data_IF_504382650278
#
_entry.id   IF_504382650278
#
_cell.length_a   1.000
_cell.length_b   1.000
_cell.length_c   1.000
_cell.angle_alpha   90.00
_cell.angle_beta   90.00
_cell.angle_gamma   90.00
#
_symmetry.space_group_name_H-M   'P 1'
#
loop_
_entity.id
_entity.type
_entity.pdbx_description
1 polymer ?
#
# COMPACT_ATOMS: atom_id res chain seq x y z
N UNK A 1 0.63 -20.59 51.56
CA UNK A 1 1.81 -20.58 52.14
C UNK A 1 2.88 -21.20 51.41
N UNK A 2 3.53 -20.22 50.82
CA UNK A 2 4.83 -20.72 50.21
C UNK A 2 6.00 -20.09 50.80
N UNK A 3 6.73 -21.06 51.47
CA UNK A 3 7.76 -20.72 52.56
C UNK A 3 9.06 -20.44 51.45
N UNK A 4 9.30 -18.87 51.38
CA UNK A 4 10.79 -18.38 50.82
C UNK A 4 11.97 -19.12 51.91
N UNK A 5 12.21 -19.51 51.19
CA UNK A 5 13.26 -20.78 51.42
C UNK A 5 15.10 -19.91 51.12
N UNK A 6 15.80 -19.60 51.85
CA UNK A 6 16.92 -18.38 51.27
C UNK A 6 17.84 -18.99 50.75
N UNK A 7 18.33 -19.83 50.46
CA UNK A 7 19.50 -20.82 50.69
C UNK A 7 19.72 -21.54 49.25
N UNK A 8 19.21 -21.92 48.46
CA UNK A 8 19.55 -22.46 46.94
C UNK A 8 20.13 -22.02 45.96
N UNK A 9 21.17 -21.70 45.20
CA UNK A 9 21.68 -21.59 43.68
C UNK A 9 21.79 -20.41 43.27
N UNK A 10 22.08 -19.44 44.16
CA UNK A 10 22.46 -18.05 43.61
C UNK A 10 23.16 -17.47 42.26
N UNK A 11 22.49 -17.84 40.60
CA UNK A 11 22.88 -16.71 39.79
C UNK A 11 21.77 -17.01 39.32
N UNK A 12 21.19 -17.99 38.67
CA UNK A 12 20.30 -18.35 37.36
C UNK A 12 18.60 -17.76 37.07
N UNK A 13 18.37 -18.54 38.09
CA UNK A 13 16.94 -18.28 38.81
C UNK A 13 16.45 -17.16 39.55
N UNK A 14 17.81 -16.33 39.99
CA UNK A 14 17.49 -15.05 40.82
C UNK A 14 17.49 -14.00 39.15
N UNK A 15 17.98 -14.57 38.28
CA UNK A 15 17.98 -13.25 37.11
C UNK A 15 16.50 -13.66 36.56
N UNK A 16 16.41 -14.91 36.28
CA UNK A 16 14.96 -14.92 35.60
C UNK A 16 13.55 -14.56 36.25
N UNK A 17 14.12 -14.05 37.40
CA UNK A 17 12.91 -14.31 38.52
C UNK A 17 12.72 -12.48 38.27
N UNK A 18 13.95 -12.26 38.47
CA UNK A 18 14.11 -10.65 38.66
C UNK A 18 13.53 -10.17 36.88
N UNK A 19 14.06 -10.96 36.11
CA UNK A 19 13.74 -10.36 34.91
C UNK A 19 12.14 -10.90 34.38
N UNK A 20 11.30 -11.51 35.15
CA UNK A 20 10.29 -12.00 35.22
C UNK A 20 9.38 -11.08 35.88
N UNK A 21 9.55 -10.11 37.31
CA UNK A 21 8.85 -9.37 37.92
C UNK A 21 9.07 -7.85 36.97
N UNK A 22 9.98 -7.52 36.52
CA UNK A 22 10.38 -6.78 35.58
C UNK A 22 9.41 -6.53 34.42
N UNK A 23 9.04 -8.44 33.64
CA UNK A 23 8.18 -8.02 32.62
C UNK A 23 6.71 -8.11 33.20
N UNK A 24 6.55 -8.44 34.44
CA UNK A 24 5.26 -8.29 34.79
C UNK A 24 4.92 -6.65 35.50
N UNK A 25 5.71 -6.15 35.63
CA UNK A 25 5.56 -4.69 35.92
C UNK A 25 5.26 -3.96 34.94
N UNK A 26 5.68 -4.60 33.48
CA UNK A 26 5.57 -3.14 32.40
C UNK A 26 4.50 -3.88 31.99
N UNK A 27 3.88 -5.12 31.82
CA UNK A 27 2.69 -5.69 31.32
C UNK A 27 1.43 -5.42 31.98
N UNK A 28 1.74 -5.17 33.19
CA UNK A 28 0.52 -5.99 33.95
C UNK A 28 0.22 -4.48 34.96
N UNK A 29 1.30 -3.39 35.16
CA UNK A 29 1.70 -2.61 36.24
C UNK A 29 1.18 -2.46 37.61
N UNK A 30 1.23 -4.00 38.13
CA UNK A 30 1.07 -4.56 38.90
C UNK A 30 2.51 -4.82 39.64
N UNK A 31 2.75 -4.23 41.13
CA UNK A 31 3.89 -4.61 41.60
C UNK A 31 3.73 -4.93 43.25
N UNK A 32 3.66 -6.62 43.26
CA UNK A 32 2.87 -7.09 44.43
C UNK A 32 4.49 -7.32 45.32
N UNK A 33 4.32 -6.33 46.28
CA UNK A 33 5.13 -6.55 47.61
C UNK A 33 6.77 -5.70 47.64
N UNK A 34 7.15 -4.49 47.51
CA UNK A 34 8.24 -4.06 47.67
C UNK A 34 8.77 -3.33 49.30
N UNK A 35 9.45 -4.90 49.74
CA UNK A 35 9.25 -4.08 51.34
C UNK A 35 10.94 -3.46 51.05
N UNK A 36 10.62 -2.39 50.71
CA UNK A 36 12.22 -1.68 50.68
C UNK A 36 12.37 -1.30 52.04
N UNK A 37 13.68 -1.99 52.50
CA UNK A 37 14.74 -1.36 53.42
C UNK A 37 15.85 -1.03 52.82
N UNK A 38 16.52 -0.82 51.83
CA UNK A 38 17.64 -0.41 51.35
C UNK A 38 17.25 0.54 50.36
N UNK A 39 17.89 1.96 50.38
CA UNK A 39 17.97 3.07 49.96
C UNK A 39 18.54 2.54 48.36
N UNK A 40 19.22 1.87 47.81
CA UNK A 40 20.39 1.40 46.90
C UNK A 40 19.05 0.52 45.39
N UNK A 41 18.40 -0.53 46.52
CA UNK A 41 18.30 -0.98 45.31
C UNK A 41 16.48 -0.24 44.62
N UNK A 42 15.86 0.58 45.37
CA UNK A 42 15.01 1.67 44.96
C UNK A 42 15.17 2.11 43.83
N UNK A 43 16.98 2.66 43.93
CA UNK A 43 17.86 3.63 42.93
C UNK A 43 17.50 2.62 42.00
N UNK A 44 18.20 1.20 41.79
CA UNK A 44 18.20 0.44 40.54
C UNK A 44 17.01 0.41 39.98
N UNK A 45 15.59 0.07 40.54
CA UNK A 45 14.54 0.14 39.87
C UNK A 45 13.92 0.87 39.40
N UNK A 46 13.98 2.27 39.87
CA UNK A 46 13.38 3.28 39.17
C UNK A 46 14.64 3.69 37.63
N UNK A 47 15.86 3.65 38.45
CA UNK A 47 16.59 3.97 37.31
C UNK A 47 16.45 2.65 35.68
N UNK A 48 16.32 1.45 36.46
CA UNK A 48 15.70 0.57 34.84
C UNK A 48 14.71 0.65 34.48
N UNK A 49 13.72 0.79 35.35
CA UNK A 49 12.10 1.55 34.47
C UNK A 49 12.02 2.55 33.98
N UNK A 50 12.81 3.37 34.18
CA UNK A 50 13.05 5.01 33.50
C UNK A 50 13.63 4.76 32.12
N UNK A 51 14.99 3.68 32.26
CA UNK A 51 15.61 3.25 31.26
C UNK A 51 14.77 3.00 30.25
N UNK A 52 14.24 1.63 30.94
CA UNK A 52 13.55 0.88 29.77
C UNK A 52 12.45 1.89 29.09
N UNK A 53 11.63 2.51 29.87
CA UNK A 53 10.52 3.53 28.96
C UNK A 53 11.19 4.41 27.80
N UNK A 54 12.55 5.17 28.19
CA UNK A 54 13.31 5.96 27.69
C UNK A 54 13.79 5.20 26.24
N UNK A 55 14.23 3.78 26.00
CA UNK A 55 14.26 2.99 25.29
C UNK A 55 13.54 2.68 24.14
N UNK A 56 12.20 2.29 24.77
CA UNK A 56 10.77 2.26 24.54
C UNK A 56 10.28 3.69 23.51
N UNK A 57 10.69 4.61 24.55
CA UNK A 57 9.87 5.47 23.65
C UNK A 57 10.60 5.99 22.51
N UNK A 58 12.45 6.10 21.97
CA UNK A 58 12.97 6.20 21.40
C UNK A 58 12.73 5.29 20.36
N UNK A 59 12.96 3.99 20.59
CA UNK A 59 12.67 2.88 19.37
C UNK A 59 11.28 2.74 18.92
N UNK A 60 10.40 3.57 19.28
CA UNK A 60 8.71 3.82 18.49
C UNK A 60 8.79 4.78 18.16
N UNK A 61 10.08 5.65 18.34
CA UNK A 61 9.36 6.93 17.65
C UNK A 61 10.65 6.82 16.48
N UNK A 62 11.09 6.51 16.03
CA UNK A 62 12.18 6.02 15.05
C UNK A 62 11.60 4.62 13.91
N UNK A 63 10.92 3.57 14.46
CA UNK A 63 10.12 2.98 13.74
C UNK A 63 8.97 4.03 13.00
N UNK A 64 8.19 4.67 13.84
CA UNK A 64 6.79 5.49 13.37
C UNK A 64 7.52 5.68 11.93
N UNK A 65 8.63 6.47 12.55
CA UNK A 65 9.30 7.37 10.90
C UNK A 65 9.35 6.81 10.23
N UNK A 66 10.06 5.41 9.88
CA UNK A 66 10.10 4.62 8.58
C UNK A 66 8.76 4.23 8.02
N UNK A 67 7.80 3.77 9.32
CA UNK A 67 6.28 3.42 8.79
C UNK A 67 5.79 4.53 8.08
N UNK A 68 5.81 5.66 8.61
CA UNK A 68 5.23 6.93 7.51
C UNK A 68 5.88 6.73 6.61
N UNK A 69 7.37 7.33 6.64
CA UNK A 69 8.31 7.60 5.61
C UNK A 69 7.51 6.50 4.01
N UNK A 70 7.33 4.81 4.51
CA UNK A 70 6.66 4.04 3.39
C UNK A 70 5.40 4.83 3.28
N UNK A 71 4.36 5.01 3.99
CA UNK A 71 3.07 5.04 4.09
C UNK A 71 3.43 6.74 2.96
N UNK A 72 3.83 7.35 3.11
CA UNK A 72 3.99 8.82 1.85
C UNK A 72 4.21 8.36 0.67
N UNK A 73 5.40 7.39 0.66
CA UNK A 73 5.54 7.30 -0.69
C UNK A 73 4.01 6.47 -1.52
N UNK A 74 4.15 5.05 -0.59
CA UNK A 74 2.72 4.50 -1.17
C UNK A 74 1.70 5.42 -1.77
N UNK A 75 1.14 6.41 -0.81
CA UNK A 75 0.46 7.67 -0.91
C UNK A 75 0.39 8.81 -2.07
N UNK A 76 1.80 8.96 -2.07
CA UNK A 76 2.32 9.38 -3.43
C UNK A 76 2.09 9.14 -4.43
N UNK A 77 1.40 7.67 -4.73
CA UNK A 77 1.93 6.96 -6.19
C UNK A 77 2.74 6.69 -6.86
N UNK A 78 4.22 6.62 -6.14
CA UNK A 78 5.28 6.24 -6.48
C UNK A 78 6.13 4.67 -6.52
N UNK A 79 5.32 4.05 -5.96
CA UNK A 79 5.36 2.91 -5.91
C UNK A 79 5.89 2.17 -7.48
N UNK A 80 6.51 0.94 -7.05
CA UNK A 80 6.84 0.00 -8.33
C UNK A 80 5.59 -0.24 -8.84
N UNK A 81 5.06 -0.61 -9.71
CA UNK A 81 3.71 -1.45 -10.39
C UNK A 81 4.29 -2.84 -10.99
N UNK A 82 4.22 -3.97 -10.62
CA UNK A 82 4.46 -5.76 -10.89
C UNK A 82 3.38 -6.09 -11.68
N UNK A 83 2.67 -5.27 -12.20
CA UNK A 83 1.72 -6.21 -13.16
C UNK A 83 2.32 -6.19 -14.64
N UNK A 84 1.70 -7.27 -15.06
CA UNK A 84 2.34 -7.49 -16.86
C UNK A 84 1.07 -7.80 -17.72
N UNK A 85 1.57 -7.22 -19.28
CA UNK A 85 0.52 -7.40 -20.24
C UNK A 85 -0.62 -6.14 -19.85
N UNK A 86 -0.18 -5.35 -19.07
CA UNK A 86 -0.96 -4.09 -18.83
C UNK A 86 -0.87 -2.85 -20.18
N UNK A 87 -2.10 -2.23 -19.62
CA UNK A 87 -1.96 -0.94 -21.01
C UNK A 87 -1.20 0.31 -19.98
N UNK A 88 -0.45 0.94 -20.60
CA UNK A 88 0.29 2.41 -20.22
C UNK A 88 -0.05 3.02 -21.03
N UNK A 89 -0.90 4.11 -20.27
CA UNK A 89 -0.92 5.79 -20.73
C UNK A 89 0.13 6.88 -20.04
N UNK A 90 0.35 7.00 -20.74
CA UNK A 90 1.97 8.11 -21.25
C UNK A 90 1.63 9.67 -20.81
N UNK A 91 1.73 10.59 -20.15
CA UNK A 91 1.15 11.91 -19.85
C UNK A 91 -0.23 11.98 -19.43
N UNK A 92 -0.54 13.12 -19.63
CA UNK A 92 -2.47 13.42 -18.85
C UNK A 92 -3.06 14.31 -19.46
N UNK A 93 -3.98 14.57 -19.94
CA UNK A 93 -4.84 15.06 -20.94
C UNK A 93 -6.34 15.35 -20.25
N UNK A 94 -7.19 16.00 -21.00
CA UNK A 94 -8.79 15.76 -21.03
C UNK A 94 -9.24 14.27 -21.37
N UNK A 95 -8.53 14.50 -22.73
CA UNK A 95 -8.86 13.46 -23.83
C UNK A 95 -8.05 11.62 -22.86
N UNK A 96 -7.75 11.77 -21.98
CA UNK A 96 -7.24 10.62 -20.58
C UNK A 96 -8.06 10.32 -20.11
N UNK A 97 -8.76 11.09 -19.88
CA UNK A 97 -10.08 10.87 -18.61
C UNK A 97 -11.23 10.23 -19.47
N UNK A 98 -11.49 10.43 -20.72
CA UNK A 98 -12.28 10.15 -21.89
C UNK A 98 -11.89 9.08 -22.41
N UNK A 99 -10.56 8.18 -22.39
CA UNK A 99 -10.35 7.22 -23.00
C UNK A 99 -10.35 5.89 -21.99
N UNK A 100 -9.85 6.37 -20.20
CA UNK A 100 -10.19 5.91 -19.21
C UNK A 100 -11.51 5.44 -19.24
N UNK A 101 -12.57 6.61 -19.39
CA UNK A 101 -14.11 5.84 -19.32
C UNK A 101 -14.56 4.82 -20.50
N UNK A 102 -13.97 4.92 -21.65
CA UNK A 102 -14.47 3.88 -22.36
C UNK A 102 -13.37 2.85 -22.66
N UNK A 103 -12.55 3.42 -21.68
CA UNK A 103 -12.02 1.44 -21.70
C UNK A 103 -12.68 0.96 -20.10
N UNK A 104 -13.40 1.90 -19.65
CA UNK A 104 -14.08 1.13 -18.16
C UNK A 104 -15.37 0.52 -18.71
N UNK A 105 -16.27 1.42 -19.78
CA UNK A 105 -17.38 0.85 -20.53
C UNK A 105 -17.10 -0.71 -21.31
N UNK A 106 -15.60 -1.12 -22.12
CA UNK A 106 -15.34 -1.93 -22.86
C UNK A 106 -15.40 -2.88 -21.72
N UNK A 107 -14.85 -2.72 -20.42
CA UNK A 107 -14.27 -3.93 -19.69
C UNK A 107 -15.83 -4.59 -19.07
N UNK A 108 -16.68 -3.69 -18.63
CA UNK A 108 -18.27 -4.07 -18.17
C UNK A 108 -18.92 -4.59 -19.09
N UNK A 109 -18.66 -4.56 -20.57
CA UNK A 109 -19.26 -5.34 -21.84
C UNK A 109 -18.60 -6.39 -21.83
N UNK A 110 -17.24 -7.01 -21.95
CA UNK A 110 -16.49 -8.32 -21.51
C UNK A 110 -17.21 -8.90 -20.38
N UNK A 111 -16.87 -8.21 -19.32
CA UNK A 111 -17.56 -8.97 -17.96
C UNK A 111 -18.58 -8.98 -18.00
N UNK A 112 -19.89 -8.43 -18.52
CA UNK A 112 -21.09 -9.14 -18.92
C UNK A 112 -21.43 -10.12 -20.28
N UNK A 113 -20.82 -9.98 -20.63
CA UNK A 113 -20.79 -11.49 -22.14
C UNK A 113 -20.37 -12.60 -21.74
N UNK A 114 -19.06 -13.18 -21.01
CA UNK A 114 -18.72 -13.87 -20.06
C UNK A 114 -19.23 -14.24 -18.51
N UNK A 115 -20.27 -13.27 -18.03
CA UNK A 115 -21.03 -13.61 -16.66
C UNK A 115 -21.41 -14.83 -16.53
N UNK A 116 -22.13 -15.36 -17.53
CA UNK A 116 -22.81 -16.80 -17.68
C UNK A 116 -21.44 -18.44 -18.11
N UNK A 117 -20.60 -17.52 -18.38
CA UNK A 117 -19.55 -18.46 -18.44
C UNK A 117 -18.53 -18.47 -17.35
N UNK A 118 -18.54 -17.11 -16.14
CA UNK A 118 -17.67 -17.55 -15.04
C UNK A 118 -19.02 -18.20 -14.00
N UNK A 119 -19.94 -17.84 -13.92
CA UNK A 119 -20.85 -18.58 -13.12
C UNK A 119 -21.05 -20.44 -13.82
N UNK A 120 -21.18 -20.09 -14.81
CA UNK A 120 -20.84 -21.76 -15.53
C UNK A 120 -19.81 -22.98 -14.70
N UNK A 121 -18.39 -22.09 -15.12
CA UNK A 121 -17.56 -22.48 -14.54
C UNK A 121 -17.33 -22.67 -13.08
N UNK A 122 -18.18 -21.90 -11.54
CA UNK A 122 -17.61 -22.01 -10.80
C UNK A 122 -18.57 -23.31 -10.29
N UNK A 123 -19.48 -23.49 -11.07
CA UNK A 123 -20.78 -24.49 -10.84
C UNK A 123 -20.41 -25.64 -11.28
N UNK A 124 -20.10 -26.11 -12.38
CA UNK A 124 -19.19 -27.44 -13.48
C UNK A 124 -18.08 -27.45 -13.50
N UNK A 125 -17.25 -26.57 -13.27
CA UNK A 125 -15.47 -26.39 -13.75
C UNK A 125 -15.31 -26.43 -15.02
N UNK A 126 -16.94 -26.63 -16.28
CA UNK A 126 -16.61 -26.65 -17.62
C UNK A 126 -16.32 -24.76 -18.03
N UNK A 127 -14.95 -24.32 -18.87
CA UNK A 127 -14.93 -23.19 -19.34
C UNK A 127 -16.42 -23.22 -20.44
N UNK A 128 -17.18 -23.65 -20.63
CA UNK A 128 -18.26 -23.74 -21.56
C UNK A 128 -19.34 -21.92 -22.01
N UNK A 129 -18.57 -21.68 -23.08
CA UNK A 129 -18.97 -20.38 -23.35
C UNK A 129 -18.36 -19.08 -22.91
N UNK A 130 -16.57 -19.56 -22.09
CA UNK A 130 -15.99 -18.21 -22.13
C UNK A 130 -15.38 -18.08 -23.54
N UNK A 131 -15.81 -16.45 -23.90
CA UNK A 131 -15.13 -15.78 -24.62
C UNK A 131 -13.83 -14.98 -24.32
N UNK A 132 -13.03 -15.07 -24.85
CA UNK A 132 -11.85 -14.47 -24.87
C UNK A 132 -11.42 -13.18 -24.80
N UNK A 133 -11.04 -12.71 -24.60
CA UNK A 133 -10.90 -10.83 -24.59
C UNK A 133 -10.41 -10.22 -26.20
N UNK A 134 -10.98 -9.59 -26.68
CA UNK A 134 -10.29 -9.37 -28.11
C UNK A 134 -8.97 -8.36 -28.43
N UNK A 135 -9.92 -7.02 -26.94
CA UNK A 135 -8.59 -6.20 -27.02
C UNK A 135 -7.68 -6.55 -25.53
N UNK A 136 -6.51 -5.93 -25.81
CA UNK A 136 -5.49 -6.32 -24.40
C UNK A 136 -6.18 -5.08 -23.60
N UNK A 137 -6.93 -4.27 -23.76
CA UNK A 137 -8.02 -2.99 -22.81
C UNK A 137 -9.15 -3.53 -21.67
N UNK A 138 -9.87 -4.64 -22.73
CA UNK A 138 -11.00 -5.16 -22.16
C UNK A 138 -10.37 -6.04 -20.49
N UNK A 139 -9.54 -6.48 -20.58
CA UNK A 139 -9.10 -7.60 -19.63
C UNK A 139 -8.07 -6.54 -18.52
N UNK A 140 -6.96 -6.51 -19.31
CA UNK A 140 -5.86 -6.21 -18.84
C UNK A 140 -6.04 -4.35 -17.63
N UNK A 141 -4.85 -4.76 -16.92
CA UNK A 141 -5.32 -3.49 -16.00
C UNK A 141 -4.81 -2.34 -16.80
N UNK A 142 -5.03 -0.77 -16.68
CA UNK A 142 -4.57 0.54 -17.16
C UNK A 142 -3.16 0.96 -16.19
N UNK A 143 -2.29 1.21 -16.56
CA UNK A 143 -1.42 1.77 -15.70
C UNK A 143 -1.39 3.65 -16.26
N UNK A 144 -1.22 4.53 -15.57
CA UNK A 144 -1.42 5.78 -16.13
C UNK A 144 -0.13 6.30 -15.59
N UNK A 145 0.93 6.47 -15.85
CA UNK A 145 2.17 7.73 -15.91
C UNK A 145 1.62 9.35 -16.16
N UNK A 146 1.87 10.11 -14.93
CA UNK A 146 1.80 11.49 -15.48
C UNK A 146 2.99 12.43 -14.16
N UNK A 147 3.32 13.28 -14.91
CA UNK A 147 3.73 14.42 -13.91
C UNK A 147 3.63 15.61 -13.52
N UNK A 148 2.22 15.79 -14.08
CA UNK A 148 1.46 17.29 -14.18
C UNK A 148 0.01 17.20 -13.20
N UNK A 149 0.21 16.05 -12.65
CA UNK A 149 -1.30 15.55 -11.18
C UNK A 149 -0.92 14.74 -10.56
N UNK A 150 -1.21 15.24 -9.52
CA UNK A 150 -1.04 14.05 -8.25
C UNK A 150 -1.77 12.88 -8.28
N UNK A 151 -1.63 12.30 -7.53
CA UNK A 151 -2.60 10.84 -6.97
C UNK A 151 -3.60 11.29 -6.71
N UNK A 152 -3.89 11.97 -6.07
CA UNK A 152 -5.39 12.50 -5.60
C UNK A 152 -6.43 12.79 -6.07
N UNK A 153 -5.80 14.15 -7.21
CA UNK A 153 -6.32 14.60 -8.38
C UNK A 153 -6.76 13.63 -9.49
N UNK A 154 -5.98 12.74 -9.62
CA UNK A 154 -6.16 12.16 -10.99
C UNK A 154 -7.32 11.18 -10.47
N UNK A 155 -7.10 10.56 -9.06
CA UNK A 155 -8.41 9.47 -8.52
C UNK A 155 -9.92 10.59 -8.51
N UNK A 156 -9.79 11.56 -8.32
CA UNK A 156 -10.56 12.67 -8.00
C UNK A 156 -11.54 13.32 -9.36
N UNK A 157 -10.43 13.37 -10.42
CA UNK A 157 -10.81 13.53 -11.68
C UNK A 157 -11.73 12.29 -12.49
N UNK A 158 -10.81 11.03 -12.27
CA UNK A 158 -11.92 9.61 -12.39
C UNK A 158 -13.17 9.27 -12.15
N UNK A 159 -13.05 10.16 -10.67
CA UNK A 159 -14.23 9.58 -10.12
C UNK A 159 -15.70 10.71 -10.82
N UNK A 160 -14.90 11.91 -10.76
CA UNK A 160 -16.11 12.78 -11.48
C UNK A 160 -16.61 12.43 -12.85
N UNK A 161 -15.33 12.01 -13.70
CA UNK A 161 -15.42 11.31 -15.40
C UNK A 161 -16.86 10.21 -15.04
N UNK A 162 -16.68 9.58 -13.96
CA UNK A 162 -17.48 8.02 -14.12
C UNK A 162 -18.30 8.80 -13.38
N UNK A 163 -19.17 9.55 -12.68
CA UNK A 163 -20.45 9.80 -11.71
C UNK A 163 -20.82 10.38 -13.00
N UNK A 164 -20.27 11.18 -13.64
CA UNK A 164 -20.84 11.99 -14.73
C UNK A 164 -21.75 10.88 -15.85
N UNK A 165 -20.86 9.80 -16.13
CA UNK A 165 -21.52 9.04 -17.26
C UNK A 165 -21.96 8.08 -16.72
N UNK A 166 -22.11 8.34 -15.67
CA UNK A 166 -22.78 6.48 -14.69
C UNK A 166 -22.53 4.98 -14.31
N UNK A 167 -21.10 5.34 -14.97
CA UNK A 167 -20.13 4.47 -14.32
C UNK A 167 -19.81 4.00 -13.12
N UNK A 168 -20.37 2.75 -12.79
CA UNK A 168 -20.54 1.99 -11.37
C UNK A 168 -19.04 1.65 -11.25
N UNK A 169 -18.40 1.64 -10.05
CA UNK A 169 -17.37 1.32 -9.56
C UNK A 169 -17.62 0.22 -8.72
N UNK A 170 -18.18 -0.62 -8.93
CA UNK A 170 -18.81 -2.24 -8.65
C UNK A 170 -17.72 -3.24 -9.96
N UNK A 171 -17.82 -2.78 -10.83
CA UNK A 171 -17.20 -3.69 -11.72
C UNK A 171 -15.43 -3.21 -12.45
N UNK A 172 -15.41 -1.96 -12.30
CA UNK A 172 -14.39 -1.27 -12.80
C UNK A 172 -13.36 -0.44 -11.47
N UNK A 173 -12.61 -1.03 -10.57
CA UNK A 173 -11.89 0.04 -9.53
C UNK A 173 -10.99 0.68 -9.67
N UNK A 174 -10.89 1.98 -9.25
CA UNK A 174 -9.56 2.52 -9.18
C UNK A 174 -8.63 1.99 -8.11
N UNK A 175 -7.44 2.00 -8.43
CA UNK A 175 -6.28 1.50 -7.46
C UNK A 175 -6.02 -0.23 -7.64
N UNK A 176 -7.15 -0.84 -8.39
CA UNK A 176 -6.98 -2.01 -8.40
C UNK A 176 -6.78 -2.72 -10.11
N UNK A 177 -8.21 -2.02 -11.14
CA UNK A 177 -8.00 -1.94 -12.48
C UNK A 177 -7.51 -0.68 -13.07
N UNK A 178 -7.63 0.19 -12.87
CA UNK A 178 -7.24 1.66 -12.72
C UNK A 178 -6.03 1.91 -12.01
N UNK A 179 -4.50 2.08 -12.41
CA UNK A 179 -3.53 2.52 -11.93
C UNK A 179 -2.93 4.11 -11.87
N UNK A 180 -2.97 4.68 -11.24
CA UNK A 180 -2.45 5.98 -11.29
C UNK A 180 -0.92 6.50 -10.52
N UNK A 181 -0.15 6.36 -11.01
CA UNK A 181 1.55 6.20 -11.38
C UNK A 181 1.47 7.91 -11.37
N UNK A 182 2.38 8.81 -10.40
CA UNK A 182 2.96 10.13 -10.39
C UNK A 182 4.52 9.93 -10.89
N UNK A 183 4.72 10.85 -11.72
CA UNK A 183 6.27 10.45 -12.14
C UNK A 183 6.46 11.17 -13.88
N UNK A 184 7.55 10.95 -13.97
CA UNK A 184 8.10 11.86 -15.17
C UNK A 184 8.13 11.34 -16.58
N UNK A 185 7.23 11.03 -17.38
CA UNK A 185 7.01 10.41 -18.75
C UNK A 185 8.33 10.44 -19.45
N UNK A 186 8.96 10.98 -19.77
CA UNK A 186 10.64 11.49 -20.51
C UNK A 186 11.69 10.70 -19.55
N UNK A 187 11.33 10.08 -18.52
CA UNK A 187 12.43 9.74 -17.25
C UNK A 187 12.33 8.11 -17.72
N UNK A 188 13.52 7.59 -18.08
CA UNK A 188 13.47 5.80 -18.09
C UNK A 188 13.35 5.10 -16.85
N UNK A 189 13.58 6.00 -15.84
CA UNK A 189 13.84 5.20 -14.35
C UNK A 189 12.39 4.98 -14.08
N UNK A 190 11.36 6.18 -14.23
CA UNK A 190 10.07 5.96 -13.82
C UNK A 190 9.43 5.04 -15.06
N UNK A 191 9.81 5.05 -16.18
CA UNK A 191 9.31 4.35 -17.23
C UNK A 191 9.66 2.64 -16.67
N UNK A 192 10.36 2.24 -16.29
CA UNK A 192 10.53 1.09 -15.78
C UNK A 192 10.45 0.84 -14.39
N UNK A 193 9.89 1.72 -13.37
CA UNK A 193 9.07 1.73 -12.33
C UNK A 193 7.36 1.34 -12.63
N UNK A 194 7.08 2.18 -13.67
CA UNK A 194 5.37 1.43 -14.41
C UNK A 194 5.56 0.26 -15.16
N UNK A 195 6.67 -0.37 -15.66
CA UNK A 195 6.95 -1.52 -16.08
C UNK A 195 6.36 -1.12 -17.65
N UNK A 196 6.98 -0.49 -17.83
CA UNK A 196 6.93 0.25 -19.71
C UNK A 196 7.05 -1.74 -20.88
N UNK A 197 8.42 -1.72 -19.92
CA UNK A 197 9.10 -3.38 -20.61
C UNK A 197 7.98 -4.58 -20.71
N UNK A 198 7.19 -4.46 -19.59
CA UNK A 198 6.12 -5.71 -19.48
C UNK A 198 4.63 -4.95 -20.11
N UNK A 199 4.42 -3.78 -20.59
CA UNK A 199 3.36 -3.37 -21.61
C UNK A 199 3.04 -3.76 -22.39
N UNK A 200 1.77 -4.53 -22.64
CA UNK A 200 0.85 -4.91 -23.72
C UNK A 200 0.89 -3.80 -25.14
N UNK A 201 0.48 -2.73 -24.69
CA UNK A 201 0.30 -1.63 -25.65
C UNK A 201 0.85 -0.12 -24.81
N UNK A 202 1.50 0.75 -25.62
CA UNK A 202 1.93 2.12 -24.71
C UNK A 202 0.56 2.96 -25.46
N UNK A 203 0.00 4.01 -24.55
CA UNK A 203 -0.57 5.21 -25.38
C UNK A 203 0.23 6.10 -24.38
N UNK A 204 0.89 7.23 -25.70
CA UNK A 204 1.58 8.92 -25.53
C UNK A 204 0.43 10.12 -25.88
N UNK A 205 0.24 10.60 -24.76
CA UNK A 205 -0.67 12.16 -25.02
C UNK A 205 -0.02 12.98 -24.67
N UNK A 206 -0.07 14.11 -25.50
CA UNK A 206 0.56 15.23 -25.51
C UNK A 206 0.10 16.07 -24.11
N UNK A 207 1.15 16.63 -23.53
CA UNK A 207 1.01 17.50 -22.33
C UNK A 207 0.75 18.68 -22.63
N UNK A 208 -0.21 19.68 -22.18
CA UNK A 208 0.52 21.13 -22.50
C UNK A 208 1.51 21.85 -22.39
N UNK A 209 2.24 21.07 -21.77
CA UNK A 209 3.87 21.46 -22.24
C UNK A 209 4.42 21.11 -23.42
N UNK A 210 4.25 20.06 -23.69
CA UNK A 210 4.74 19.29 -25.37
C UNK A 210 4.36 20.22 -25.89
N UNK A 211 2.92 20.59 -26.24
CA UNK A 211 2.52 21.40 -27.12
C UNK A 211 2.66 23.07 -26.95
N UNK A 212 3.20 23.76 -26.00
CA UNK A 212 4.36 24.55 -26.35
C UNK A 212 5.83 24.65 -26.96
N UNK A 213 5.99 23.45 -26.72
CA UNK A 213 7.48 23.10 -27.09
C UNK A 213 7.11 22.70 -28.10
N UNK A 214 6.25 22.05 -29.07
CA UNK A 214 5.64 22.22 -30.48
C UNK A 214 5.98 23.45 -31.47
N UNK A 215 5.21 24.19 -30.65
CA UNK A 215 4.98 25.58 -31.08
C UNK A 215 6.13 26.72 -31.44
N UNK A 216 7.50 26.43 -30.73
CA UNK A 216 7.98 27.13 -29.99
C UNK A 216 9.19 26.86 -31.36
N UNK A 217 9.26 25.41 -31.95
CA UNK A 217 9.64 24.94 -33.29
C UNK A 217 9.44 25.36 -34.44
#
# INVERSE_FOLDING_TARGET
WMVYNPDSGRSEADFLDAFFYILQVFAIGEAEDITIKELGRLAVYIASMLCGLFFVTIFTGLATERVSAMMKVARSGRTRVVNTGHTLILGWNETTVRVVCQVALLREQFRRQNRFARWVFRSCGCQRGYIPANTPVEEARIVILTGNKTKKEMHKAILEAFKERGISQAHTHIGRDIICRVGDPASVSELQHVGADRAKAILVQMTEEDEKNAENH
#
